data_IF_122978143580
#
_entry.id   IF_122978143580
#
_cell.length_a   1.000
_cell.length_b   1.000
_cell.length_c   1.000
_cell.angle_alpha   90.00
_cell.angle_beta   90.00
_cell.angle_gamma   90.00
#
_symmetry.space_group_name_H-M   'P 1'
#
loop_
_entity.id
_entity.type
_entity.pdbx_description
1 polymer ?
#
# COMPACT_ATOMS: atom_id res chain seq x y z
N UNK A 1 6.23 14.24 20.99
CA UNK A 1 4.35 14.09 21.30
C UNK A 1 4.15 15.28 22.20
N UNK A 2 3.08 16.01 21.49
CA UNK A 2 2.19 16.99 21.68
C UNK A 2 0.79 16.54 22.88
N UNK A 3 0.90 15.97 24.29
CA UNK A 3 0.19 15.23 25.50
C UNK A 3 -0.77 16.66 25.73
N UNK A 4 -1.11 17.61 24.90
CA UNK A 4 -1.77 19.08 25.28
C UNK A 4 -2.91 18.36 24.17
N UNK A 5 -2.11 18.05 22.79
CA UNK A 5 -3.08 18.11 21.90
C UNK A 5 -4.07 16.38 21.86
N UNK A 6 -3.45 15.51 22.75
CA UNK A 6 -4.13 14.13 23.01
C UNK A 6 -5.06 14.47 24.26
N UNK A 7 -5.27 15.42 25.28
CA UNK A 7 -5.37 15.60 25.51
C UNK A 7 -7.68 16.41 25.43
N UNK A 8 -6.90 17.69 24.71
CA UNK A 8 -7.88 18.44 23.95
C UNK A 8 -8.77 17.54 22.91
N UNK A 9 -7.85 16.08 22.35
CA UNK A 9 -8.95 15.02 21.65
C UNK A 9 -10.20 14.54 22.71
N UNK A 10 -9.62 13.57 23.53
CA UNK A 10 -9.98 13.17 24.93
C UNK A 10 -11.80 13.73 25.02
N UNK A 11 -11.30 15.31 25.15
CA UNK A 11 -12.36 16.52 25.77
C UNK A 11 -13.36 16.33 24.68
N UNK A 12 -12.99 16.73 23.32
CA UNK A 12 -13.50 16.50 22.20
C UNK A 12 -14.69 15.44 22.44
N UNK A 13 -14.19 14.60 21.98
CA UNK A 13 -14.68 13.06 21.89
C UNK A 13 -15.92 12.69 23.26
N UNK A 14 -15.26 13.07 24.51
CA UNK A 14 -16.24 13.15 25.52
C UNK A 14 -17.46 13.47 25.47
N UNK A 15 -17.30 15.10 24.43
CA UNK A 15 -18.49 15.64 24.82
C UNK A 15 -19.28 15.38 23.36
N UNK A 16 -18.91 15.18 22.31
CA UNK A 16 -19.26 14.46 21.36
C UNK A 16 -20.41 13.60 21.55
N UNK A 17 -19.90 12.17 22.62
CA UNK A 17 -20.16 11.52 23.05
C UNK A 17 -21.49 11.60 24.15
N UNK A 18 -21.43 12.83 24.52
CA UNK A 18 -22.52 13.02 25.22
C UNK A 18 -21.89 13.05 27.04
N UNK A 19 -20.97 12.29 27.40
CA UNK A 19 -20.36 12.25 29.10
C UNK A 19 -19.64 13.56 29.26
N UNK A 20 -20.25 13.49 30.33
CA UNK A 20 -19.16 14.43 31.32
C UNK A 20 -17.54 13.56 32.14
N UNK A 21 -16.98 14.47 32.55
CA UNK A 21 -16.25 13.92 32.95
C UNK A 21 -15.70 13.04 34.28
N UNK A 22 -16.94 12.70 34.78
CA UNK A 22 -17.11 11.74 36.31
C UNK A 22 -17.57 10.40 35.45
N UNK A 23 -18.74 10.21 34.56
CA UNK A 23 -18.82 9.33 33.83
C UNK A 23 -18.08 8.65 33.36
N UNK A 24 -16.80 9.90 32.21
CA UNK A 24 -15.91 9.23 31.51
C UNK A 24 -15.05 8.16 32.14
N UNK A 25 -14.63 8.60 33.45
CA UNK A 25 -13.68 8.34 34.92
C UNK A 25 -14.28 6.93 35.55
N UNK A 26 -15.60 7.02 35.50
CA UNK A 26 -16.13 5.96 36.14
C UNK A 26 -15.50 4.33 35.66
N UNK A 27 -14.55 3.69 37.17
CA UNK A 27 -14.33 2.44 36.76
C UNK A 27 -12.90 2.33 36.16
N UNK A 28 -12.23 3.68 36.01
CA UNK A 28 -10.80 3.89 35.48
C UNK A 28 -10.02 4.66 36.68
N UNK A 29 -10.73 5.96 36.30
CA UNK A 29 -10.06 6.79 37.38
C UNK A 29 -10.72 7.86 37.93
N UNK A 30 -9.89 8.96 39.08
CA UNK A 30 -10.93 10.11 39.30
C UNK A 30 -11.29 11.11 38.16
N UNK A 31 -12.40 11.63 38.60
CA UNK A 31 -12.87 12.73 37.91
C UNK A 31 -11.47 14.10 37.67
N UNK A 32 -10.96 14.26 38.53
CA UNK A 32 -10.15 15.09 38.74
C UNK A 32 -8.67 14.77 37.67
N UNK A 33 -8.76 13.71 37.55
CA UNK A 33 -7.49 13.20 36.48
C UNK A 33 -7.42 13.16 35.46
N UNK A 34 -8.99 13.13 35.10
CA UNK A 34 -9.46 13.21 33.56
C UNK A 34 -9.50 14.83 33.29
N UNK A 35 -9.95 15.77 34.26
CA UNK A 35 -9.60 17.06 34.15
C UNK A 35 -8.45 17.39 33.90
N UNK A 36 -7.44 16.60 34.79
CA UNK A 36 -5.72 17.00 34.06
C UNK A 36 -5.33 16.59 32.85
N UNK A 37 -6.04 15.39 32.48
CA UNK A 37 -5.76 14.85 31.27
C UNK A 37 -5.97 15.75 30.16
N UNK A 38 -7.29 16.31 30.21
CA UNK A 38 -7.86 16.84 29.50
C UNK A 38 -7.56 18.52 28.92
N UNK A 39 -6.75 19.11 29.80
CA UNK A 39 -5.48 20.11 30.06
C UNK A 39 -4.29 19.88 29.73
N UNK A 40 -3.67 18.81 29.56
CA UNK A 40 -2.44 18.26 29.50
C UNK A 40 -1.83 18.48 30.27
N UNK A 41 -2.31 18.70 31.70
CA UNK A 41 -1.91 18.92 32.97
C UNK A 41 -0.73 17.55 33.37
N UNK A 42 -1.55 16.48 32.99
CA UNK A 42 -0.74 15.22 33.21
C UNK A 42 -1.14 13.97 32.45
N UNK A 43 -0.02 13.07 32.27
CA UNK A 43 0.11 12.26 30.72
C UNK A 43 -0.74 10.97 31.70
N UNK A 44 -1.74 10.18 31.03
CA UNK A 44 -2.56 9.26 31.37
C UNK A 44 -1.36 7.93 31.03
N UNK A 45 -1.55 7.22 32.11
CA UNK A 45 -0.55 5.59 31.81
C UNK A 45 -1.68 4.74 30.62
N UNK A 46 -0.85 4.27 29.70
CA UNK A 46 -1.42 3.59 28.31
C UNK A 46 -2.42 2.85 28.72
N UNK A 47 -2.47 2.09 30.22
CA UNK A 47 -4.08 1.45 30.92
C UNK A 47 -4.71 2.13 30.62
N UNK A 48 -4.67 3.36 31.50
CA UNK A 48 -5.45 4.29 31.53
C UNK A 48 -6.30 5.28 30.19
N UNK A 49 -5.11 5.20 29.35
CA UNK A 49 -5.99 5.65 27.98
C UNK A 49 -6.91 4.91 27.11
N UNK A 50 -6.20 3.38 26.98
CA UNK A 50 -6.75 2.49 26.69
C UNK A 50 -8.22 1.74 27.29
N UNK A 51 -8.56 2.29 28.33
CA UNK A 51 -9.80 2.41 29.15
C UNK A 51 -10.73 3.44 28.70
N UNK A 52 -10.07 4.41 28.38
CA UNK A 52 -10.85 5.74 27.86
C UNK A 52 -11.44 5.53 26.83
N UNK A 53 -10.26 4.98 25.98
CA UNK A 53 -10.65 4.59 24.27
C UNK A 53 -12.01 3.56 23.92
N UNK A 54 -11.63 2.40 24.66
CA UNK A 54 -13.23 1.80 24.78
C UNK A 54 -14.48 2.26 24.83
N UNK A 55 -14.08 2.98 26.05
CA UNK A 55 -15.63 3.68 26.76
C UNK A 55 -16.33 5.18 25.37
N UNK A 56 -14.62 5.56 24.40
CA UNK A 56 -15.19 6.91 23.91
C UNK A 56 -15.65 5.69 22.79
N UNK A 57 -15.31 4.41 22.27
CA UNK A 57 -15.70 3.84 21.26
C UNK A 57 -14.27 3.83 19.79
N UNK A 58 -13.39 4.39 20.24
CA UNK A 58 -12.05 4.66 19.40
C UNK A 58 -11.10 4.07 19.51
N UNK A 59 -10.38 3.62 18.29
CA UNK A 59 -9.05 2.78 18.59
C UNK A 59 -7.90 3.85 19.53
N UNK A 60 -7.42 3.16 20.31
CA UNK A 60 -6.01 3.99 21.31
C UNK A 60 -4.69 4.36 20.79
N UNK A 61 -4.58 4.18 19.20
CA UNK A 61 -4.05 4.85 18.01
C UNK A 61 -4.87 6.01 17.65
N UNK A 62 -6.16 6.18 17.79
CA UNK A 62 -6.53 7.56 17.33
C UNK A 62 -5.81 8.67 18.21
N UNK A 63 -5.76 8.67 19.48
CA UNK A 63 -4.76 9.41 19.87
C UNK A 63 -3.82 9.88 20.03
N UNK A 64 -2.87 9.04 19.59
CA UNK A 64 -1.56 8.36 19.55
C UNK A 64 -1.52 9.48 18.46
N UNK A 65 -1.43 9.26 17.16
CA UNK A 65 -2.06 9.84 15.97
C UNK A 65 -1.99 11.05 15.60
N UNK A 66 -3.22 11.69 16.25
CA UNK A 66 -4.00 12.81 16.65
C UNK A 66 -2.90 14.07 17.05
N UNK A 67 -2.09 13.40 18.58
CA UNK A 67 -1.51 13.90 19.24
C UNK A 67 0.52 13.86 18.98
N UNK A 68 0.60 13.22 17.30
CA UNK A 68 2.15 13.15 17.33
C UNK A 68 1.87 13.97 16.03
N UNK A 69 1.14 13.76 15.11
CA UNK A 69 0.60 14.57 13.90
C UNK A 69 -0.49 16.10 14.08
N UNK A 70 0.30 17.13 14.29
CA UNK A 70 -0.53 18.41 13.74
C UNK A 70 -1.02 18.56 12.61
N UNK A 71 -2.40 18.40 12.99
CA UNK A 71 -3.53 18.28 11.48
C UNK A 71 -3.63 17.01 10.80
N UNK A 72 -3.59 15.79 11.36
CA UNK A 72 -3.44 14.42 11.26
C UNK A 72 -4.17 14.47 9.96
N UNK A 73 -5.15 14.99 9.89
CA UNK A 73 -6.73 14.76 9.03
C UNK A 73 -6.46 15.04 8.02
N UNK A 74 -5.79 16.80 7.97
CA UNK A 74 -4.68 16.85 6.69
C UNK A 74 -3.69 16.36 5.78
N UNK A 75 -3.12 15.79 6.70
CA UNK A 75 -1.80 14.71 6.50
C UNK A 75 -2.46 13.52 5.74
N UNK A 76 -3.40 12.90 6.62
CA UNK A 76 -4.25 11.39 6.09
C UNK A 76 -4.73 11.50 4.67
N UNK A 77 -5.40 13.04 4.61
CA UNK A 77 -6.33 13.36 3.69
C UNK A 77 -5.22 13.35 1.98
N UNK A 78 -4.07 14.07 2.13
CA UNK A 78 -2.60 13.84 1.24
C UNK A 78 -2.34 12.91 0.91
N UNK A 79 -1.91 11.74 2.40
CA UNK A 79 -2.04 10.51 1.78
C UNK A 79 -2.71 9.88 0.57
N UNK A 80 -3.85 9.61 1.28
CA UNK A 80 -5.56 9.53 0.34
C UNK A 80 -5.33 9.84 -0.75
N UNK A 81 -5.55 10.97 -1.07
CA UNK A 81 -5.10 11.85 -2.90
C UNK A 81 -3.58 11.04 -3.40
N UNK A 82 -2.60 10.91 -3.11
CA UNK A 82 -1.61 10.21 -3.34
C UNK A 82 -1.51 8.91 -3.38
N UNK A 83 -2.07 8.09 -2.72
CA UNK A 83 -2.31 6.49 -2.76
C UNK A 83 -3.65 6.54 -4.07
N UNK A 84 -4.87 7.66 -4.45
CA UNK A 84 -5.46 7.32 -5.76
C UNK A 84 -5.34 7.82 -6.49
N UNK A 85 -4.50 8.93 -6.62
CA UNK A 85 -3.77 9.35 -7.96
C UNK A 85 -2.92 8.34 -8.80
N UNK A 86 -1.81 7.57 -7.28
CA UNK A 86 -0.90 6.15 -8.36
C UNK A 86 -2.02 5.39 -8.51
N UNK A 87 -3.12 4.96 -8.38
CA UNK A 87 -3.62 3.81 -8.83
C UNK A 87 -4.15 3.95 -9.62
N UNK A 88 -4.91 5.48 -10.37
CA UNK A 88 -5.35 5.82 -11.38
C UNK A 88 -4.36 5.87 -12.43
N UNK A 89 -3.20 5.98 -12.05
CA UNK A 89 -1.41 6.43 -12.48
C UNK A 89 -2.05 8.20 -13.28
N UNK A 90 -2.53 8.64 -12.81
CA UNK A 90 -2.21 10.13 -12.49
C UNK A 90 -1.22 10.65 -12.11
N UNK A 91 -0.15 10.71 -12.59
CA UNK A 91 1.17 11.26 -12.57
C UNK A 91 0.91 12.75 -12.48
N UNK A 92 0.48 13.37 -13.19
CA UNK A 92 1.02 14.97 -13.26
C UNK A 92 0.05 15.34 -11.99
N UNK A 93 -0.72 14.99 -11.41
CA UNK A 93 -1.39 14.86 -9.47
C UNK A 93 -0.26 14.91 -9.25
N UNK A 94 0.00 13.98 -8.62
CA UNK A 94 1.31 13.40 -7.94
C UNK A 94 2.08 14.39 -8.26
N UNK A 95 2.51 14.83 -9.21
CA UNK A 95 3.62 15.66 -8.86
C UNK A 95 3.34 17.39 -7.93
N UNK A 96 2.02 17.96 -9.01
CA UNK A 96 1.16 18.65 -8.00
C UNK A 96 1.12 18.78 -6.60
N UNK A 97 0.40 18.06 -5.89
CA UNK A 97 0.69 17.47 -4.55
C UNK A 97 1.38 17.71 -4.38
N UNK A 98 3.04 16.73 -4.27
CA UNK A 98 4.01 16.98 -4.03
C UNK A 98 5.01 18.28 -4.28
N UNK A 99 4.75 18.91 -5.21
CA UNK A 99 5.54 20.10 -5.18
C UNK A 99 4.76 20.96 -4.07
N UNK A 100 3.63 21.25 -3.91
CA UNK A 100 2.55 22.09 -2.72
C UNK A 100 3.08 21.41 -2.03
N UNK A 101 3.51 20.03 -1.03
CA UNK A 101 3.55 19.47 -0.08
C UNK A 101 5.23 19.80 0.67
N UNK A 102 6.14 19.83 -0.44
CA UNK A 102 7.38 19.71 0.00
C UNK A 102 7.86 21.11 0.60
N UNK A 103 6.91 22.19 0.59
CA UNK A 103 6.87 23.22 1.21
C UNK A 103 6.11 23.16 2.53
N UNK A 104 5.68 21.94 3.10
CA UNK A 104 4.63 22.04 3.84
C UNK A 104 5.36 21.38 5.84
N UNK A 105 5.79 22.51 6.46
CA UNK A 105 6.97 21.15 7.33
C UNK A 105 5.89 20.78 7.82
N UNK A 106 4.27 20.35 8.00
CA UNK A 106 3.96 18.48 8.34
C UNK A 106 4.45 17.69 7.60
N UNK A 107 5.07 17.74 6.21
CA UNK A 107 5.67 16.81 5.68
C UNK A 107 6.77 16.39 6.08
N UNK A 108 7.96 17.96 5.70
CA UNK A 108 9.12 18.12 6.00
C UNK A 108 9.88 17.92 7.25
N UNK A 109 9.34 18.20 8.14
CA UNK A 109 9.67 17.62 9.49
C UNK A 109 9.83 16.59 10.19
N UNK A 110 8.75 15.67 9.62
CA UNK A 110 8.29 14.02 9.91
C UNK A 110 9.02 13.42 8.99
N UNK A 111 9.94 12.12 9.30
CA UNK A 111 10.77 11.54 8.57
C UNK A 111 9.72 10.64 7.99
N UNK A 112 8.93 10.02 8.57
CA UNK A 112 7.81 9.23 7.98
C UNK A 112 6.55 9.93 6.70
N UNK A 113 6.35 10.80 7.36
CA UNK A 113 5.72 11.81 6.55
C UNK A 113 6.44 12.21 5.22
N UNK A 114 7.69 12.64 5.25
CA UNK A 114 8.47 13.29 4.08
C UNK A 114 9.31 12.24 3.21
N UNK A 115 9.09 10.67 3.57
CA UNK A 115 9.75 9.23 3.12
C UNK A 115 8.09 9.22 1.82
N UNK A 116 6.90 10.03 2.22
CA UNK A 116 5.81 9.49 1.66
C UNK A 116 6.25 10.77 0.43
N UNK A 117 6.73 11.75 0.72
CA UNK A 117 6.55 12.68 -0.45
C UNK A 117 8.13 12.50 -1.26
N UNK A 118 9.09 11.84 -1.13
CA UNK A 118 10.56 11.36 -1.72
C UNK A 118 9.82 10.15 -2.51
N UNK A 119 8.54 9.31 -2.02
CA UNK A 119 8.15 7.89 -2.58
C UNK A 119 7.82 8.57 -3.92
N UNK A 120 6.95 9.35 -3.61
CA UNK A 120 5.98 9.96 -4.82
C UNK A 120 6.57 10.72 -5.80
N UNK A 121 7.82 11.28 -5.43
CA UNK A 121 9.08 12.63 -6.14
C UNK A 121 9.54 11.41 -7.18
N UNK A 122 9.99 9.97 -6.32
CA UNK A 122 10.52 9.23 -7.60
C UNK A 122 9.24 8.78 -8.57
N UNK A 123 8.59 8.27 -8.09
CA UNK A 123 7.41 7.94 -9.18
C UNK A 123 7.17 9.09 -10.23
N UNK A 124 7.11 10.55 -10.18
CA UNK A 124 6.56 11.09 -10.85
C UNK A 124 7.70 11.83 -11.57
N UNK A 125 8.90 11.90 -11.34
CA UNK A 125 10.03 11.99 -11.62
C UNK A 125 10.51 11.02 -13.07
N UNK A 126 10.34 10.01 -12.82
CA UNK A 126 10.49 9.26 -14.19
C UNK A 126 8.70 9.05 -15.42
N UNK A 127 7.73 9.34 -14.80
CA UNK A 127 6.46 9.16 -15.93
C UNK A 127 6.41 10.33 -16.01
N UNK A 128 6.79 11.87 -15.81
CA UNK A 128 6.52 13.14 -16.14
C UNK A 128 7.87 13.76 -16.44
N UNK A 129 8.44 13.25 -16.19
CA UNK A 129 10.22 14.23 -16.31
C UNK A 129 10.63 13.39 -16.96
N UNK A 130 10.66 11.75 -17.38
CA UNK A 130 11.37 11.29 -17.80
C UNK A 130 13.12 10.85 -17.36
N UNK A 131 13.39 11.02 -16.21
CA UNK A 131 14.50 11.36 -15.70
C UNK A 131 15.00 9.86 -14.62
N UNK A 132 14.94 8.34 -15.51
CA UNK A 132 15.24 7.11 -14.34
C UNK A 132 15.90 7.57 -12.69
N UNK A 133 17.02 8.16 -13.61
CA UNK A 133 18.34 8.20 -12.58
C UNK A 133 17.86 9.01 -11.17
N UNK A 134 17.32 10.07 -11.46
CA UNK A 134 16.54 10.94 -10.19
C UNK A 134 16.08 10.15 -9.64
N UNK A 135 15.03 9.33 -10.32
CA UNK A 135 13.84 8.86 -9.63
C UNK A 135 14.25 7.75 -8.95
N UNK A 136 14.90 6.78 -9.38
CA UNK A 136 15.83 5.78 -8.46
C UNK A 136 16.51 6.86 -6.83
N UNK A 137 17.06 7.42 -7.00
CA UNK A 137 17.61 8.32 -6.07
C UNK A 137 16.33 9.00 -5.03
N UNK A 138 15.51 9.49 -5.65
CA UNK A 138 14.52 9.66 -4.50
C UNK A 138 13.83 8.75 -3.68
N UNK A 139 13.71 7.68 -4.47
CA UNK A 139 13.01 6.21 -3.92
C UNK A 139 14.10 5.60 -3.15
N UNK A 140 15.11 5.69 -3.11
CA UNK A 140 16.87 4.85 -2.38
C UNK A 140 16.71 6.25 -1.19
N UNK A 141 16.74 7.06 -1.13
CA UNK A 141 16.42 8.46 -0.05
C UNK A 141 15.23 8.17 0.92
N UNK A 142 13.86 7.66 -0.25
CA UNK A 142 12.67 7.36 0.42
C UNK A 142 12.88 6.36 1.70
N UNK A 143 13.56 5.51 1.23
CA UNK A 143 13.88 4.12 2.04
C UNK A 143 14.97 4.58 3.14
N UNK A 144 15.72 5.21 2.86
CA UNK A 144 16.91 5.46 3.86
C UNK A 144 16.50 6.31 5.17
N UNK A 145 15.33 7.05 4.77
CA UNK A 145 14.99 8.23 5.90
C UNK A 145 14.49 7.65 7.18
N UNK A 146 13.70 6.56 7.00
CA UNK A 146 12.61 5.40 7.92
C UNK A 146 13.55 4.41 8.38
N UNK A 147 14.34 3.67 7.06
CA UNK A 147 15.48 2.61 7.28
C UNK A 147 15.96 2.37 8.90
N UNK A 148 15.60 1.74 9.48
CA UNK A 148 16.48 0.29 10.81
C UNK A 148 16.74 -0.78 10.50
N UNK A 149 16.68 -1.70 11.67
CA UNK A 149 16.61 -3.00 11.49
C UNK A 149 15.35 -3.52 11.17
N UNK A 150 14.03 -3.21 10.90
CA UNK A 150 12.63 -3.72 10.60
C UNK A 150 12.34 -3.10 9.43
N UNK A 151 12.13 -3.87 8.13
CA UNK A 151 10.83 -2.95 7.24
C UNK A 151 9.88 -3.16 8.12
N UNK A 152 9.21 -1.98 7.65
CA UNK A 152 7.28 -2.02 7.97
C UNK A 152 6.66 -2.04 6.10
N UNK A 153 5.61 -2.27 6.14
CA UNK A 153 4.99 -2.22 5.03
C UNK A 153 5.41 -1.37 4.15
N UNK A 154 5.68 0.05 4.56
CA UNK A 154 6.04 0.92 3.78
C UNK A 154 7.30 0.81 2.43
N UNK A 155 7.84 0.81 3.41
CA UNK A 155 9.52 0.20 2.49
C UNK A 155 9.06 -1.18 1.24
N UNK A 156 8.11 -2.12 1.72
CA UNK A 156 8.03 -2.99 0.62
C UNK A 156 7.59 -2.36 0.07
N UNK A 157 6.09 -1.45 -0.19
CA UNK A 157 5.65 -0.51 -1.04
C UNK A 157 6.55 0.32 -1.78
N UNK A 158 7.80 0.46 -1.24
CA UNK A 158 8.23 1.91 -2.06
C UNK A 158 9.01 0.96 -2.61
N UNK A 159 10.09 -0.14 -2.55
CA UNK A 159 10.60 -1.83 -2.95
C UNK A 159 9.66 -1.55 -4.09
N UNK A 160 8.70 -2.21 -4.04
CA UNK A 160 7.56 -2.97 -5.19
C UNK A 160 7.49 -1.76 -6.31
N UNK A 161 7.58 -0.58 -5.93
CA UNK A 161 7.53 0.67 -6.88
C UNK A 161 8.94 1.20 -7.93
N UNK A 162 9.97 1.13 -6.50
CA UNK A 162 11.39 1.03 -7.44
C UNK A 162 11.55 -0.65 -8.10
N UNK A 163 11.10 -1.79 -8.45
CA UNK A 163 11.07 -2.36 -9.14
C UNK A 163 10.22 -2.58 -10.20
N UNK A 164 9.38 -1.64 -10.20
CA UNK A 164 8.12 -1.26 -11.38
C UNK A 164 9.28 -0.09 -12.28
N UNK A 165 9.65 0.39 -11.23
CA UNK A 165 10.39 2.09 -12.44
C UNK A 165 11.59 1.01 -13.46
N UNK A 166 12.22 -0.03 -12.54
CA UNK A 166 13.14 -0.47 -12.81
C UNK A 166 13.27 -1.88 -14.45
N UNK A 167 11.66 -2.15 -13.85
CA UNK A 167 11.30 -3.13 -15.08
C UNK A 167 10.85 -2.07 -16.58
N UNK A 168 10.41 -1.14 -16.05
CA UNK A 168 9.76 -0.53 -17.19
C UNK A 168 10.58 0.14 -18.35
N UNK A 169 11.68 0.67 -17.70
CA UNK A 169 12.99 0.85 -18.25
C UNK A 169 13.46 -0.53 -19.44
N UNK A 170 13.05 -2.02 -18.85
CA UNK A 170 13.86 -3.24 -19.15
C UNK A 170 14.77 -3.46 -18.40
N UNK A 171 15.21 -3.12 -17.54
CA UNK A 171 16.22 -3.28 -16.54
C UNK A 171 15.57 -4.49 -15.36
N UNK A 172 15.54 -5.72 -16.29
CA UNK A 172 14.84 -6.78 -15.67
C UNK A 172 15.43 -8.15 -14.35
N UNK A 173 16.93 -7.68 -14.53
CA UNK A 173 17.04 -8.35 -13.59
C UNK A 173 17.11 -8.01 -12.21
N UNK A 174 17.06 -6.92 -12.56
CA UNK A 174 17.78 -5.58 -11.34
C UNK A 174 16.40 -5.82 -10.62
N UNK A 175 15.20 -5.35 -11.17
CA UNK A 175 13.75 -5.18 -10.69
C UNK A 175 13.42 -6.62 -9.93
N UNK A 176 13.99 -7.89 -10.70
CA UNK A 176 13.96 -9.04 -9.91
C UNK A 176 14.20 -9.26 -8.49
N UNK A 177 16.03 -8.59 -8.70
CA UNK A 177 16.67 -8.47 -7.30
C UNK A 177 15.71 -7.65 -6.19
N UNK A 178 15.55 -6.64 -6.61
CA UNK A 178 14.37 -5.92 -5.91
C UNK A 178 13.36 -6.14 -5.43
N UNK A 179 12.55 -7.35 -6.10
CA UNK A 179 11.37 -7.62 -5.96
C UNK A 179 11.75 -8.91 -4.93
N UNK A 180 12.55 -9.59 -5.10
CA UNK A 180 13.31 -10.45 -4.56
C UNK A 180 13.67 -10.42 -3.06
N UNK A 181 14.25 -9.53 -3.19
CA UNK A 181 14.41 -8.72 -1.22
C UNK A 181 13.32 -8.24 -0.71
N UNK A 182 12.41 -7.52 -1.91
CA UNK A 182 11.37 -7.49 -0.53
C UNK A 182 9.95 -8.29 -0.15
N UNK A 183 10.49 -9.49 -1.29
CA UNK A 183 9.88 -10.95 -0.36
C UNK A 183 9.96 -11.55 0.34
N UNK A 184 11.12 -11.51 0.99
CA UNK A 184 12.34 -12.04 1.88
C UNK A 184 11.79 -11.30 3.14
N UNK A 185 12.01 -9.93 2.79
CA UNK A 185 11.64 -9.46 3.81
C UNK A 185 9.97 -9.17 4.29
N UNK A 186 9.26 -8.88 3.83
CA UNK A 186 8.02 -10.10 3.49
C UNK A 186 6.99 -10.51 4.18
N UNK A 187 8.20 -12.05 3.93
CA UNK A 187 8.09 -12.96 4.37
C UNK A 187 8.24 -13.19 6.73
N UNK A 188 8.89 -12.36 6.69
CA UNK A 188 9.78 -12.21 7.63
C UNK A 188 8.52 -11.11 8.59
N UNK A 189 7.59 -10.62 8.30
CA UNK A 189 6.63 -9.77 8.84
C UNK A 189 5.27 -11.02 9.25
N UNK A 190 5.20 -10.79 11.01
CA UNK A 190 4.12 -11.61 11.33
C UNK A 190 2.84 -10.78 10.76
N UNK A 191 2.63 -9.40 10.70
CA UNK A 191 0.99 -8.93 10.78
C UNK A 191 1.56 -7.74 9.55
N UNK A 192 0.35 -8.02 8.56
CA UNK A 192 0.14 -7.20 7.28
C UNK A 192 -1.11 -6.46 7.66
N UNK A 193 -1.20 -4.85 7.39
CA UNK A 193 -2.11 -3.86 7.36
C UNK A 193 -3.22 -4.16 5.73
N UNK A 194 -2.25 -3.68 4.97
CA UNK A 194 -2.32 -4.69 3.29
C UNK A 194 -2.27 -5.50 3.15
N UNK A 195 -3.23 -6.35 2.87
CA UNK A 195 -3.78 -7.41 3.01
C UNK A 195 -2.90 -8.04 0.85
N UNK A 196 -3.04 -6.74 0.69
CA UNK A 196 -2.76 -6.80 -1.01
C UNK A 196 -1.08 -6.73 -1.53
N UNK A 197 -0.69 -6.57 -0.80
CA UNK A 197 1.07 -5.91 -0.56
C UNK A 197 1.62 -7.61 -1.84
N UNK A 198 1.33 -8.63 -0.37
CA UNK A 198 1.82 -10.19 -1.11
C UNK A 198 1.29 -10.48 -2.73
N UNK A 199 0.05 -10.40 -2.99
CA UNK A 199 -0.05 -10.25 -3.93
C UNK A 199 0.43 -9.23 -5.60
N UNK A 200 0.35 -8.24 -4.76
CA UNK A 200 1.07 -7.21 -6.03
C UNK A 200 2.64 -7.61 -6.18
N UNK A 201 3.31 -7.90 -5.10
CA UNK A 201 4.66 -7.94 -5.05
C UNK A 201 4.84 -9.78 -6.01
N UNK A 202 4.48 -10.41 -5.74
CA UNK A 202 4.04 -12.10 -6.15
C UNK A 202 3.62 -11.38 -7.62
N UNK A 203 3.20 -10.92 -8.38
CA UNK A 203 2.65 -10.95 -9.35
C UNK A 203 3.73 -9.67 -10.50
N UNK A 204 4.08 -8.86 -10.00
CA UNK A 204 5.29 -8.32 -10.70
C UNK A 204 6.65 -9.09 -10.44
N UNK A 205 6.79 -9.81 -9.48
CA UNK A 205 8.35 -10.71 -9.41
C UNK A 205 7.53 -12.11 -10.59
N UNK A 206 6.44 -12.15 -10.82
CA UNK A 206 6.11 -13.47 -11.80
C UNK A 206 6.02 -12.45 -13.29
N UNK A 207 5.99 -11.35 -13.41
CA UNK A 207 6.53 -10.44 -14.80
C UNK A 207 7.51 -10.49 -15.28
N UNK A 208 8.30 -10.00 -14.15
CA UNK A 208 9.65 -10.12 -14.42
C UNK A 208 10.73 -11.66 -14.20
N UNK A 209 10.13 -12.66 -14.53
CA UNK A 209 10.50 -13.58 -14.85
C UNK A 209 9.80 -14.15 -15.61
N UNK A 210 9.10 -13.49 -16.49
CA UNK A 210 8.15 -14.04 -17.46
C UNK A 210 9.47 -13.41 -18.90
N UNK A 211 9.49 -12.06 -18.89
CA UNK A 211 10.17 -11.15 -19.63
C UNK A 211 11.64 -11.78 -19.23
N UNK A 212 12.32 -12.69 -18.22
CA UNK A 212 13.43 -13.81 -18.00
C UNK A 212 13.35 -14.51 -18.99
N UNK A 213 12.26 -14.84 -19.38
CA UNK A 213 12.35 -16.53 -19.80
C UNK A 213 11.67 -17.77 -19.00
N UNK A 214 11.72 -17.11 -17.74
CA UNK A 214 11.86 -18.27 -16.47
C UNK A 214 10.03 -19.04 -16.34
N UNK A 215 9.62 -19.17 -17.40
CA UNK A 215 7.76 -19.32 -17.29
C UNK A 215 7.68 -19.92 -16.43
N UNK A 216 8.69 -20.86 -16.03
CA UNK A 216 7.31 -21.82 -14.98
C UNK A 216 7.92 -21.23 -13.54
N UNK A 217 8.74 -20.47 -13.69
CA UNK A 217 8.83 -19.58 -12.20
C UNK A 217 7.64 -18.49 -12.09
N UNK A 218 7.20 -18.11 -13.25
CA UNK A 218 6.46 -17.12 -13.38
C UNK A 218 4.72 -17.48 -12.58
N UNK A 219 5.00 -18.66 -13.36
CA UNK A 219 3.40 -19.73 -13.27
C UNK A 219 3.43 -19.94 -11.89
N UNK A 220 4.43 -20.21 -11.34
CA UNK A 220 4.51 -20.83 -9.96
C UNK A 220 4.12 -19.77 -8.98
N UNK A 221 4.66 -18.76 -9.02
CA UNK A 221 4.19 -17.49 -8.25
C UNK A 221 2.99 -16.86 -8.15
N UNK A 222 2.40 -16.94 -10.04
CA UNK A 222 0.94 -16.58 -9.97
C UNK A 222 -0.06 -17.48 -9.23
N UNK A 223 0.07 -18.84 -8.97
CA UNK A 223 -0.31 -19.99 -8.59
C UNK A 223 -0.07 -19.41 -6.86
N UNK A 224 0.83 -19.12 -6.44
CA UNK A 224 0.89 -18.87 -4.92
C UNK A 224 0.08 -17.63 -4.81
N UNK A 225 0.24 -16.27 -5.64
CA UNK A 225 -0.48 -15.31 -5.58
C UNK A 225 -2.07 -15.55 -5.60
N UNK A 226 -2.38 -16.40 -6.01
CA UNK A 226 -4.02 -17.06 -6.57
C UNK A 226 -4.17 -17.43 -5.29
N UNK A 227 -3.41 -18.12 -4.20
CA UNK A 227 -3.88 -18.54 -3.57
C UNK A 227 -3.81 -17.75 -2.20
N UNK A 228 -3.16 -16.51 -1.87
CA UNK A 228 -3.17 -15.87 -0.95
C UNK A 228 -4.51 -15.18 -1.36
N UNK A 229 -4.42 -14.73 -2.44
CA UNK A 229 -5.68 -14.23 -3.19
C UNK A 229 -7.28 -14.50 -2.48
N UNK A 230 -7.41 -16.05 -2.97
CA UNK A 230 -8.57 -16.85 -2.35
C UNK A 230 -8.38 -16.78 -0.72
N UNK A 231 -7.28 -17.22 -0.27
CA UNK A 231 -7.44 -17.31 1.32
C UNK A 231 -7.88 -15.73 2.12
N UNK A 232 -7.76 -14.32 1.40
CA UNK A 232 -7.57 -13.33 2.11
C UNK A 232 -8.44 -12.87 0.84
N UNK A 233 -9.65 -13.15 0.83
CA UNK A 233 -10.87 -12.83 -0.08
C UNK A 233 -10.74 -11.36 -1.00
N UNK A 234 -9.37 -11.34 -1.76
CA UNK A 234 -9.10 -10.33 -2.59
C UNK A 234 -9.37 -10.58 -4.23
N UNK A 235 -10.18 -9.69 -4.84
CA UNK A 235 -10.67 -10.07 -6.09
C UNK A 235 -9.75 -9.08 -6.82
N UNK A 236 -9.11 -8.31 -6.20
CA UNK A 236 -8.35 -7.31 -7.34
C UNK A 236 -7.10 -7.22 -7.76
N UNK A 237 -6.31 -8.63 -7.43
CA UNK A 237 -5.66 -9.07 -8.77
C UNK A 237 -5.87 -10.26 -9.57
N UNK A 238 -7.02 -10.72 -9.14
CA UNK A 238 -7.14 -12.33 -9.36
C UNK A 238 -7.48 -13.13 -10.84
N UNK A 239 -7.72 -12.04 -11.59
CA UNK A 239 -8.23 -11.52 -12.89
C UNK A 239 -6.90 -11.65 -13.92
N UNK A 240 -5.95 -10.54 -13.13
CA UNK A 240 -4.84 -10.41 -13.51
C UNK A 240 -3.52 -11.83 -13.57
N UNK A 241 -4.01 -12.28 -12.41
CA UNK A 241 -2.76 -13.42 -12.03
C UNK A 241 -3.27 -14.99 -13.22
N UNK A 242 -4.28 -15.12 -13.06
CA UNK A 242 -5.14 -16.26 -14.40
C UNK A 242 -4.48 -15.33 -15.83
N UNK A 243 -5.00 -14.49 -16.29
CA UNK A 243 -4.72 -13.89 -17.49
C UNK A 243 -2.67 -13.97 -17.69
N UNK A 244 -2.25 -13.73 -16.65
CA UNK A 244 -0.74 -13.83 -17.00
C UNK A 244 -0.15 -15.43 -16.63
N UNK A 245 -0.71 -16.38 -15.69
CA UNK A 245 -0.79 -17.67 -16.31
C UNK A 245 -1.26 -18.42 -17.54
N UNK A 246 -2.17 -17.90 -18.26
CA UNK A 246 -2.31 -18.32 -19.25
C UNK A 246 -1.63 -17.59 -20.75
N UNK A 247 -0.78 -16.28 -20.47
CA UNK A 247 0.03 -15.33 -21.28
C UNK A 247 1.28 -16.38 -21.26
N UNK A 248 2.19 -16.53 -20.14
CA UNK A 248 3.20 -17.42 -19.97
C UNK A 248 2.91 -19.08 -20.82
N UNK A 249 1.76 -19.46 -20.81
CA UNK A 249 1.23 -20.89 -21.96
C UNK A 249 1.13 -20.71 -23.05
N UNK A 250 1.02 -19.43 -23.26
CA UNK A 250 0.84 -18.95 -24.86
C UNK A 250 1.97 -19.03 -25.12
N UNK A 251 2.95 -18.33 -24.89
CA UNK A 251 4.48 -17.94 -24.37
C UNK A 251 5.36 -19.40 -25.11
N UNK A 252 4.64 -20.81 -24.05
CA UNK A 252 4.98 -21.91 -24.39
C UNK A 252 4.44 -23.02 -25.40
N UNK A 253 3.78 -21.98 -26.37
CA UNK A 253 3.10 -22.61 -27.29
C UNK A 253 2.13 -23.47 -26.88
N UNK A 254 1.82 -23.26 -25.51
CA UNK A 254 0.60 -24.72 -24.86
C UNK A 254 -0.82 -23.67 -25.14
N UNK A 255 -1.69 -23.87 -26.07
CA UNK A 255 -2.44 -23.14 -26.41
C UNK A 255 -4.22 -23.58 -25.76
N UNK A 256 -3.88 -24.71 -25.44
CA UNK A 256 -5.30 -25.34 -24.60
C UNK A 256 -5.03 -24.94 -23.08
N UNK A 257 -4.43 -24.55 -22.21
CA UNK A 257 -3.51 -24.06 -21.30
C UNK A 257 -3.61 -23.05 -21.48
N UNK A 258 -3.05 -22.11 -22.37
CA UNK A 258 -3.34 -20.60 -22.36
C UNK A 258 -4.66 -20.10 -22.76
N UNK A 259 -5.85 -20.75 -23.10
CA UNK A 259 -7.32 -20.60 -22.82
C UNK A 259 -7.58 -20.79 -21.88
N UNK A 260 -7.65 -21.90 -21.41
CA UNK A 260 -8.88 -22.31 -20.17
C UNK A 260 -8.25 -20.66 -18.78
N UNK A 261 -6.80 -21.08 -18.71
CA UNK A 261 -6.75 -19.43 -17.93
C UNK A 261 -6.99 -17.95 -18.34
N UNK A 262 -7.09 -17.68 -19.72
CA UNK A 262 -7.52 -16.78 -20.21
C UNK A 262 -8.93 -16.43 -20.12
N UNK A 263 -10.04 -17.45 -20.17
CA UNK A 263 -11.07 -18.16 -19.66
C UNK A 263 -11.55 -17.16 -18.53
N UNK A 264 -10.57 -17.91 -17.46
CA UNK A 264 -10.69 -17.34 -16.18
C UNK A 264 -11.03 -16.38 -15.47
N UNK A 265 -9.90 -15.63 -16.57
CA UNK A 265 -9.67 -14.47 -16.51
C UNK A 265 -10.65 -13.54 -16.74
N UNK A 266 -11.15 -13.71 -18.44
CA UNK A 266 -12.53 -13.07 -18.44
C UNK A 266 -13.94 -12.94 -17.24
N UNK A 267 -14.37 -14.17 -16.76
CA UNK A 267 -15.20 -14.29 -15.92
C UNK A 267 -15.00 -13.68 -14.53
N UNK A 268 -13.37 -13.10 -14.17
CA UNK A 268 -12.86 -12.69 -12.78
C UNK A 268 -13.49 -10.94 -13.45
N UNK A 269 -12.78 -10.66 -14.47
CA UNK A 269 -12.92 -9.08 -14.88
C UNK A 269 -13.94 -9.05 -14.87
N UNK A 270 -15.42 -10.29 -15.57
CA UNK A 270 -17.05 -9.59 -15.84
C UNK A 270 -17.11 -9.15 -14.16
N UNK A 271 -16.81 -9.90 -13.14
CA UNK A 271 -17.47 -9.76 -11.67
C UNK A 271 -16.84 -8.35 -11.32
N UNK A 272 -15.68 -7.99 -12.16
CA UNK A 272 -15.33 -6.62 -11.63
C UNK A 272 -15.77 -5.87 -12.40
N UNK A 273 -16.14 -5.93 -13.61
CA UNK A 273 -17.02 -4.57 -14.24
C UNK A 273 -15.88 -3.78 -14.83
N UNK A 274 -14.95 -4.82 -15.48
CA UNK A 274 -13.47 -3.87 -15.89
C UNK A 274 -13.59 -4.46 -17.23
N UNK A 275 -13.62 -3.52 -17.93
CA UNK A 275 -13.72 -4.58 -19.72
C UNK A 275 -12.63 -4.16 -20.39
N UNK A 276 -11.80 -3.33 -19.51
CA UNK A 276 -10.57 -2.86 -20.14
C UNK A 276 -9.37 -3.86 -21.36
N UNK A 277 -9.23 -5.07 -20.89
CA UNK A 277 -8.86 -5.62 -21.35
C UNK A 277 -9.41 -7.35 -22.16
N UNK A 278 -10.90 -7.35 -22.53
CA UNK A 278 -11.86 -8.36 -22.80
C UNK A 278 -11.53 -8.48 -24.27
N UNK A 279 -11.39 -7.79 -25.17
CA UNK A 279 -11.29 -7.65 -26.41
C UNK A 279 -10.03 -8.34 -26.55
N UNK A 280 -9.18 -8.08 -26.39
CA UNK A 280 -7.66 -8.18 -26.46
C UNK A 280 -7.10 -9.54 -26.32
N UNK A 281 -7.60 -10.16 -24.99
CA UNK A 281 -8.35 -11.76 -24.26
C UNK A 281 -8.65 -12.86 -25.74
N UNK A 282 -10.18 -11.59 -25.66
CA UNK A 282 -10.86 -12.32 -26.70
C UNK A 282 -10.34 -12.63 -28.05
N UNK A 283 -9.54 -12.08 -28.55
CA UNK A 283 -8.84 -12.06 -29.90
C UNK A 283 -8.03 -12.74 -29.79
N UNK A 284 -7.33 -13.01 -28.81
CA UNK A 284 -5.49 -14.34 -28.19
C UNK A 284 -6.76 -15.34 -28.66
N UNK A 285 -7.64 -15.79 -27.84
CA UNK A 285 -8.24 -17.10 -27.35
C UNK A 285 -8.37 -17.57 -29.27
N UNK A 286 -9.04 -16.37 -30.19
CA UNK A 286 -9.81 -16.84 -31.13
C UNK A 286 -8.28 -17.79 -32.11
N UNK A 287 -6.87 -17.34 -32.03
CA UNK A 287 -6.32 -17.93 -32.71
C UNK A 287 -6.16 -19.08 -32.06
N UNK A 288 -5.68 -19.55 -31.02
CA UNK A 288 -6.14 -20.70 -30.42
C UNK A 288 -6.41 -21.61 -30.60
N UNK A 289 -7.62 -21.46 -30.89
CA UNK A 289 -8.68 -22.09 -31.73
C UNK A 289 -8.51 -22.28 -33.11
N UNK A 290 -7.59 -21.54 -33.56
CA UNK A 290 -6.58 -22.44 -34.74
C UNK A 290 -5.70 -23.28 -35.01
N UNK A 291 -4.94 -23.34 -34.13
CA UNK A 291 -3.44 -23.57 -33.66
C UNK A 291 -3.74 -24.89 -32.20
N UNK A 292 -4.18 -25.96 -32.26
CA UNK A 292 -4.69 -26.68 -31.02
C UNK A 292 -3.77 -27.69 -30.53
N UNK A 293 -2.50 -27.75 -31.12
CA UNK A 293 -1.48 -28.24 -30.85
C UNK A 293 -0.93 -27.97 -29.91
#
# INVERSE_FOLDING_TARGET
MDFSAIGKKIKELRKSAGFSQKELAKDICTQAQISKIEKGDVLPLASTLYFISQRLGVDINYFFEHGTTPRLDYVQEVKNQLKMARRKLDYPLIKEIVDTEEKNPLFTANKKNFQILLWHKGIYKYHVDDQIEEALLFIDRAIDLTFEKVWSEREIEIMNSKGILLYEVGRYTDALDVYLRALNYLEGMIYLNDETIRSRLLYNTAKAYTDLKDYERSIKLCHEAIGICIEKDLLFLLGHLHYHIGYNYELKEQFVLAKKYMEQALDIFRFQQDERYNDFIRRKMAIFDRNPE
#
